data_IF_063270457529
#
_entry.id   IF_063270457529
#
_cell.length_a   1.000
_cell.length_b   1.000
_cell.length_c   1.000
_cell.angle_alpha   90.00
_cell.angle_beta   90.00
_cell.angle_gamma   90.00
#
_symmetry.space_group_name_H-M   'P 1'
#
loop_
_entity.id
_entity.type
_entity.pdbx_description
1 polymer ?
#
# COMPACT_ATOMS: atom_id res chain seq x y z
N UNK A 1 -14.63 6.69 -14.41
CA UNK A 1 -14.27 7.60 -13.34
C UNK A 1 -12.76 6.24 -12.51
N UNK A 2 -12.48 6.88 -12.56
CA UNK A 2 -10.79 6.21 -11.53
C UNK A 2 -11.14 5.74 -9.89
N UNK A 3 -11.18 5.27 -9.64
CA UNK A 3 -11.16 4.86 -8.20
C UNK A 3 -9.94 4.72 -7.31
N UNK A 4 -9.67 5.15 -6.37
CA UNK A 4 -8.99 5.25 -5.31
C UNK A 4 -8.47 4.49 -4.43
N UNK A 5 -8.03 3.42 -3.86
CA UNK A 5 -7.69 2.69 -2.92
C UNK A 5 -6.24 3.12 -1.98
N UNK A 6 -6.29 3.68 -0.38
CA UNK A 6 -5.19 3.51 0.04
C UNK A 6 -5.60 2.13 0.80
N UNK A 7 -3.80 1.80 1.03
CA UNK A 7 -3.38 0.46 1.36
C UNK A 7 -2.36 0.56 2.50
N UNK A 8 -2.24 0.06 3.58
CA UNK A 8 -0.99 0.17 4.21
C UNK A 8 -0.48 -1.00 4.07
N UNK A 9 0.83 -0.61 3.71
CA UNK A 9 1.71 -1.69 3.11
C UNK A 9 2.65 -2.29 3.83
N UNK A 10 2.28 -1.73 4.83
CA UNK A 10 3.13 -2.27 6.17
C UNK A 10 2.59 -2.91 7.72
N UNK A 11 1.53 -3.44 6.90
CA UNK A 11 0.85 -4.14 7.66
C UNK A 11 0.76 -5.29 7.86
N UNK A 12 0.45 -6.38 8.99
CA UNK A 12 0.75 -7.83 8.87
C UNK A 12 2.05 -8.92 9.00
N UNK A 13 1.89 -9.57 9.26
CA UNK A 13 3.56 -10.34 8.97
C UNK A 13 4.19 -10.28 7.96
N UNK A 14 3.78 -10.68 6.95
CA UNK A 14 4.41 -10.58 5.51
C UNK A 14 4.69 -9.67 4.86
N UNK A 15 4.23 -8.44 4.95
CA UNK A 15 4.02 -6.71 5.01
C UNK A 15 5.56 -6.67 4.19
N UNK A 16 6.43 -5.91 3.70
CA UNK A 16 5.20 -5.26 2.61
C UNK A 16 4.87 -6.46 1.13
N UNK A 17 5.97 -7.35 1.15
CA UNK A 17 5.62 -8.43 0.00
C UNK A 17 4.39 -9.19 -0.14
N UNK A 18 3.62 -9.56 0.84
CA UNK A 18 2.63 -10.22 0.63
C UNK A 18 1.41 -8.84 -0.04
N UNK A 19 1.27 -7.92 0.55
CA UNK A 19 0.44 -6.62 0.72
C UNK A 19 0.81 -6.26 -1.01
N UNK A 20 1.88 -6.14 -1.43
CA UNK A 20 2.53 -5.72 -3.01
C UNK A 20 2.19 -6.68 -4.03
N UNK A 21 2.01 -7.99 -3.73
CA UNK A 21 1.38 -9.00 -4.30
C UNK A 21 0.23 -8.77 -4.49
N UNK A 22 -0.62 -9.07 -3.87
CA UNK A 22 -2.06 -9.03 -3.40
C UNK A 22 -2.68 -7.38 -4.05
N UNK A 23 -1.72 -6.44 -4.41
CA UNK A 23 -1.99 -5.46 -4.65
C UNK A 23 -1.95 -5.21 -6.62
N UNK A 24 -0.55 -6.10 -6.70
CA UNK A 24 -0.35 -6.40 -8.47
C UNK A 24 -1.54 -7.13 -9.03
N UNK A 25 -2.16 -8.41 -8.33
CA UNK A 25 -3.34 -8.98 -9.06
C UNK A 25 -4.44 -7.98 -8.95
N UNK A 26 -4.81 -7.25 -7.75
CA UNK A 26 -5.93 -6.45 -7.58
C UNK A 26 -5.79 -5.40 -8.85
N UNK A 27 -4.16 -5.09 -9.36
CA UNK A 27 -4.26 -4.25 -10.26
C UNK A 27 -5.08 -4.93 -11.87
N UNK A 28 -4.68 -6.11 -11.93
CA UNK A 28 -5.01 -6.65 -12.87
C UNK A 28 -6.21 -7.04 -12.91
N UNK A 29 -7.05 -7.16 -12.20
CA UNK A 29 -7.96 -7.34 -12.16
C UNK A 29 -9.43 -6.26 -11.79
N UNK A 30 -8.64 -5.04 -11.52
CA UNK A 30 -9.60 -3.75 -11.79
C UNK A 30 -8.79 -2.39 -12.30
N UNK A 31 -8.33 -2.45 -13.25
CA UNK A 31 -7.80 -1.72 -13.77
C UNK A 31 -8.11 -0.14 -13.89
N UNK A 32 -9.22 0.11 -13.67
CA UNK A 32 -9.42 1.40 -13.25
C UNK A 32 -9.13 1.84 -11.52
N UNK A 33 -8.60 1.41 -11.08
CA UNK A 33 -8.78 1.47 -10.21
C UNK A 33 -7.09 1.91 -9.30
N UNK A 34 -6.78 3.12 -9.04
CA UNK A 34 -5.24 3.43 -8.51
C UNK A 34 -4.77 3.25 -7.39
N UNK A 35 -4.02 2.46 -7.12
CA UNK A 35 -4.28 2.20 -5.64
C UNK A 35 -2.44 2.98 -4.85
N UNK A 36 -2.65 3.07 -4.02
CA UNK A 36 -2.04 3.92 -2.69
C UNK A 36 -1.21 3.37 -1.87
N UNK A 37 -0.29 3.13 -1.67
CA UNK A 37 0.47 2.03 -0.76
C UNK A 37 1.87 3.04 0.38
N UNK A 38 0.90 2.77 1.50
CA UNK A 38 1.50 3.73 2.54
C UNK A 38 2.62 2.86 2.98
N UNK A 39 3.94 3.02 3.01
CA UNK A 39 5.08 2.16 3.85
C UNK A 39 6.49 3.03 2.78
N UNK A 40 7.32 1.99 3.70
CA UNK A 40 8.62 2.48 3.77
C UNK A 40 8.91 2.09 1.93
N UNK A 41 9.16 3.23 1.03
CA UNK A 41 8.96 3.03 -0.10
C UNK A 41 10.34 2.33 -0.42
N UNK A 42 11.66 2.04 0.24
CA UNK A 42 12.94 1.83 -0.21
C UNK A 42 12.79 0.48 -0.02
N UNK A 43 11.26 -0.32 0.84
CA UNK A 43 10.95 -2.26 0.67
C UNK A 43 9.96 -2.18 -0.59
N UNK A 44 9.08 -1.44 -0.47
CA UNK A 44 8.08 -1.36 -1.81
C UNK A 44 8.39 -1.12 -2.80
N UNK A 45 9.32 -0.64 -3.13
CA UNK A 45 9.75 -0.04 -4.62
C UNK A 45 10.06 -0.97 -5.51
N UNK A 46 11.51 -2.13 -4.69
CA UNK A 46 12.19 -3.24 -5.26
C UNK A 46 10.65 -4.29 -5.91
N UNK A 47 10.27 -4.62 -4.92
CA UNK A 47 9.16 -5.64 -5.33
C UNK A 47 7.81 -5.61 -6.16
N UNK A 48 7.60 -4.24 -7.04
CA UNK A 48 7.40 -3.66 -8.19
C UNK A 48 8.07 -3.69 -9.19
N UNK A 49 7.32 -4.53 -10.42
CA UNK A 49 8.42 -4.30 -11.42
C UNK A 49 7.85 -3.43 -12.34
N UNK A 50 6.84 -2.68 -11.96
CA UNK A 50 6.02 -1.75 -12.78
C UNK A 50 5.22 -1.17 -11.82
N UNK A 51 5.35 0.20 -11.70
CA UNK A 51 4.09 1.57 -11.12
C UNK A 51 2.93 1.51 -11.21
N UNK A 52 2.56 0.93 -12.78
CA UNK A 52 1.20 1.68 -13.06
C UNK A 52 0.07 1.90 -12.63
N UNK A 53 -0.60 2.80 -12.05
CA UNK A 53 -1.72 2.20 -11.64
C UNK A 53 -1.69 2.58 -9.63
N UNK A 54 -0.22 2.80 -9.78
CA UNK A 54 0.12 2.43 -8.04
C UNK A 54 1.09 3.98 -7.50
N UNK A 55 0.98 4.45 -6.32
CA UNK A 55 1.48 5.35 -6.40
C UNK A 55 1.89 4.94 -4.87
N UNK A 56 3.10 4.96 -4.51
CA UNK A 56 3.35 4.85 -2.98
C UNK A 56 3.83 6.12 -2.25
N UNK A 57 3.22 6.39 -1.08
CA UNK A 57 3.19 7.49 0.00
C UNK A 57 4.44 6.96 0.71
N UNK A 58 5.60 7.29 0.93
CA UNK A 58 6.91 6.94 1.95
C UNK A 58 6.19 7.58 3.15
N UNK A 59 6.11 6.30 3.88
CA UNK A 59 6.29 6.83 5.50
C UNK A 59 6.97 6.35 6.10
N UNK A 60 7.64 6.48 7.24
CA UNK A 60 8.73 5.94 8.02
C UNK A 60 7.88 5.36 8.95
N UNK A 61 6.69 5.93 9.74
CA UNK A 61 6.12 5.27 10.99
C UNK A 61 4.94 4.06 10.47
N UNK A 62 5.32 3.27 11.44
CA UNK A 62 4.15 2.30 11.37
C UNK A 62 3.03 2.65 11.44
N UNK A 63 1.79 2.32 11.33
CA UNK A 63 0.11 2.32 11.75
C UNK A 63 0.17 1.51 13.14
N UNK A 64 0.28 1.59 14.46
CA UNK A 64 -0.16 1.05 15.37
C UNK A 64 -0.90 0.88 15.78
N UNK A 65 -2.35 -0.19 15.57
CA UNK A 65 -3.69 0.24 15.69
C UNK A 65 -3.81 0.01 17.18
N UNK A 66 -2.76 -0.27 17.76
CA UNK A 66 -3.32 -0.03 19.10
C UNK A 66 -2.74 1.31 19.83
N UNK A 67 -2.20 2.14 19.32
CA UNK A 67 -1.80 3.40 19.32
C UNK A 67 -2.30 4.26 18.57
N UNK A 68 -2.72 3.98 17.58
CA UNK A 68 -3.07 4.73 16.82
C UNK A 68 -4.44 5.69 17.38
N UNK A 69 -4.73 6.01 17.38
CA UNK A 69 -5.96 6.85 18.28
C UNK A 69 -5.78 7.92 17.79
N UNK A 70 -6.29 7.17 16.63
CA UNK A 70 -6.26 8.32 15.95
C UNK A 70 -7.26 9.36 15.74
N UNK A 71 -7.45 9.22 16.48
CA UNK A 71 -8.13 9.26 16.48
C UNK A 71 -8.61 10.60 17.15
N UNK A 72 -7.88 10.34 17.44
CA UNK A 72 -7.95 10.65 18.43
C UNK A 72 -7.39 11.53 17.91
N UNK A 73 -7.50 11.47 17.62
CA UNK A 73 -7.72 12.05 16.95
C UNK A 73 -8.22 12.02 16.70
#
# INVERSE_FOLDING_TARGET
>A
MKKKLAIDAMGGDFAPKSVVEGCLLARAEFPDTEFILFGDETKIRPLLSDETNITIVHTTEKIDSGEADPVKA
#
